data_IF_058835311998
#
_entry.id   IF_058835311998
#
_cell.length_a   1.000
_cell.length_b   1.000
_cell.length_c   1.000
_cell.angle_alpha   90.00
_cell.angle_beta   90.00
_cell.angle_gamma   90.00
#
_symmetry.space_group_name_H-M   'P 1'
#
loop_
_entity.id
_entity.type
_entity.pdbx_description
1 polymer ?
#
# COMPACT_ATOMS: atom_id res chain seq x y z
N UNK A 1 39.66 -19.91 0.90
CA UNK A 1 38.62 -20.14 -0.27
C UNK A 1 39.24 -19.42 -1.46
N UNK A 2 39.79 -20.07 -1.86
CA UNK A 2 40.35 -19.24 -3.30
C UNK A 2 39.42 -19.57 -4.74
N UNK A 3 39.62 -18.13 -5.44
CA UNK A 3 38.30 -18.16 -6.36
C UNK A 3 39.14 -18.36 -7.51
N UNK A 4 39.01 -19.48 -8.35
CA UNK A 4 39.37 -20.12 -9.42
C UNK A 4 39.75 -18.92 -10.53
N UNK A 5 40.66 -18.57 -11.16
CA UNK A 5 40.67 -17.58 -12.68
C UNK A 5 39.99 -18.26 -13.53
N UNK A 6 39.05 -17.23 -14.26
CA UNK A 6 38.26 -17.62 -15.63
C UNK A 6 39.22 -17.53 -16.88
N UNK A 7 39.64 -18.15 -17.05
CA UNK A 7 40.54 -19.31 -18.20
C UNK A 7 39.97 -17.22 -19.24
N UNK A 8 41.02 -16.59 -19.64
CA UNK A 8 41.46 -16.26 -20.49
C UNK A 8 41.52 -17.07 -21.75
N UNK A 9 40.20 -16.17 -22.82
CA UNK A 9 40.18 -17.04 -24.22
C UNK A 9 41.76 -16.36 -25.15
N UNK A 10 42.88 -16.98 -25.59
CA UNK A 10 43.48 -16.85 -26.43
C UNK A 10 42.96 -16.38 -27.49
N UNK A 11 43.07 -14.70 -28.67
CA UNK A 11 42.06 -14.53 -29.65
C UNK A 11 43.53 -14.64 -30.77
N UNK A 12 44.05 -16.07 -30.76
CA UNK A 12 44.73 -16.50 -32.00
C UNK A 12 44.39 -17.77 -32.56
N UNK A 13 43.36 -18.11 -33.04
CA UNK A 13 43.13 -19.14 -34.16
C UNK A 13 41.92 -18.32 -34.65
N UNK A 14 42.48 -16.76 -36.00
CA UNK A 14 41.87 -16.31 -36.90
C UNK A 14 42.99 -16.75 -38.27
N UNK A 15 42.43 -18.02 -38.75
CA UNK A 15 44.20 -18.17 -39.77
C UNK A 15 42.77 -18.61 -40.82
N UNK A 16 42.96 -17.90 -41.75
CA UNK A 16 41.86 -18.19 -42.78
C UNK A 16 41.94 -19.65 -43.53
N UNK A 17 40.78 -20.08 -43.69
CA UNK A 17 40.79 -21.35 -44.27
C UNK A 17 39.61 -21.30 -45.95
N UNK A 18 39.88 -20.86 -46.97
CA UNK A 18 39.13 -20.74 -47.90
C UNK A 18 39.36 -22.18 -48.35
N UNK A 19 37.80 -22.69 -49.17
CA UNK A 19 37.48 -23.58 -49.80
C UNK A 19 36.63 -25.15 -49.32
N UNK A 20 36.11 -25.67 -50.00
CA UNK A 20 35.54 -27.05 -49.76
C UNK A 20 34.13 -27.04 -49.28
N UNK A 21 32.89 -27.32 -50.11
CA UNK A 21 31.47 -28.09 -49.53
C UNK A 21 31.74 -28.95 -48.41
N UNK A 22 31.02 -28.33 -47.49
CA UNK A 22 30.78 -28.87 -45.96
C UNK A 22 28.96 -29.01 -46.12
N UNK A 23 28.41 -29.64 -45.87
CA UNK A 23 27.32 -29.90 -45.71
C UNK A 23 26.41 -29.10 -44.51
N UNK A 24 25.02 -28.25 -44.90
CA UNK A 24 24.55 -27.71 -43.38
C UNK A 24 24.63 -27.79 -42.30
N UNK A 25 25.16 -27.82 -41.51
CA UNK A 25 24.70 -28.48 -40.10
C UNK A 25 24.11 -27.87 -39.33
N UNK A 26 23.33 -28.53 -38.71
CA UNK A 26 22.07 -28.36 -38.08
C UNK A 26 22.46 -26.51 -37.54
N UNK A 27 21.02 -25.64 -38.15
CA UNK A 27 21.03 -24.14 -37.72
C UNK A 27 20.74 -24.20 -36.18
N UNK A 28 20.28 -25.12 -35.71
CA UNK A 28 20.57 -24.95 -33.85
C UNK A 28 21.96 -24.77 -33.23
N UNK A 29 22.86 -25.08 -33.93
CA UNK A 29 24.23 -24.55 -33.15
C UNK A 29 25.21 -23.47 -34.09
N UNK A 30 24.26 -22.39 -34.69
CA UNK A 30 24.78 -20.86 -35.20
C UNK A 30 23.78 -20.38 -34.62
N UNK A 31 23.52 -20.70 -33.44
CA UNK A 31 22.89 -18.85 -32.70
C UNK A 31 23.75 -19.43 -31.51
N UNK A 32 24.02 -18.42 -30.72
CA UNK A 32 25.37 -17.99 -29.05
C UNK A 32 23.33 -18.04 -28.48
N UNK A 33 23.85 -19.79 -27.55
CA UNK A 33 22.98 -19.84 -26.31
C UNK A 33 22.48 -18.94 -25.17
N UNK A 34 22.75 -17.80 -25.80
CA UNK A 34 21.86 -16.70 -24.51
C UNK A 34 20.84 -16.71 -23.89
N UNK A 35 20.61 -16.47 -22.29
CA UNK A 35 19.57 -16.87 -21.92
C UNK A 35 18.34 -15.92 -22.41
N UNK A 36 17.22 -16.61 -22.28
CA UNK A 36 16.33 -15.76 -23.39
C UNK A 36 15.83 -14.29 -22.46
N UNK A 37 15.79 -13.54 -23.27
CA UNK A 37 15.54 -11.80 -22.63
C UNK A 37 13.88 -12.32 -21.56
N UNK A 38 14.17 -11.94 -20.81
CA UNK A 38 13.10 -12.19 -19.89
C UNK A 38 12.20 -11.16 -20.45
N UNK A 39 11.31 -11.88 -21.10
CA UNK A 39 10.26 -11.07 -21.26
C UNK A 39 9.13 -10.27 -20.19
N UNK A 40 8.72 -9.58 -20.07
CA UNK A 40 8.58 -8.54 -19.27
C UNK A 40 6.85 -9.29 -19.19
N UNK A 41 6.50 -9.93 -18.65
CA UNK A 41 5.26 -10.03 -18.44
C UNK A 41 4.18 -9.03 -17.94
N UNK A 42 3.71 -8.48 -18.88
CA UNK A 42 2.82 -7.35 -18.39
C UNK A 42 1.44 -8.34 -18.24
N UNK A 43 1.88 -9.00 -17.18
CA UNK A 43 0.79 -9.85 -16.80
C UNK A 43 -0.40 -8.33 -15.81
N UNK A 44 -1.25 -8.47 -15.35
CA UNK A 44 -2.09 -7.25 -14.74
C UNK A 44 -1.39 -7.56 -13.22
N UNK A 45 -1.03 -6.38 -12.88
CA UNK A 45 -0.29 -5.86 -11.64
C UNK A 45 -1.62 -5.78 -10.59
N UNK A 46 -2.46 -6.09 -9.83
CA UNK A 46 -3.27 -6.22 -9.17
C UNK A 46 -2.96 -5.35 -7.76
N UNK A 47 -3.62 -3.74 -7.82
CA UNK A 47 -2.96 -3.23 -6.47
C UNK A 47 -2.94 -4.46 -5.25
N UNK A 48 -1.83 -3.73 -4.18
CA UNK A 48 -1.92 -4.56 -3.07
C UNK A 48 -3.33 -4.03 -2.11
N UNK A 49 -3.85 -4.94 -1.53
CA UNK A 49 -4.48 -5.10 -0.46
C UNK A 49 -4.04 -4.23 0.68
N UNK A 50 -3.23 -4.26 0.42
CA UNK A 50 -2.40 -3.33 2.07
C UNK A 50 -1.88 -2.10 1.15
N UNK A 51 -2.37 -1.02 2.47
CA UNK A 51 -1.95 0.36 2.18
C UNK A 51 -1.37 0.89 3.37
N UNK A 52 -0.15 1.31 3.03
CA UNK A 52 0.24 2.55 3.85
C UNK A 52 -0.10 3.75 4.38
N UNK A 53 -0.13 4.48 5.53
CA UNK A 53 -0.54 5.39 6.40
C UNK A 53 0.11 7.22 5.72
N UNK A 54 -0.49 8.14 5.21
CA UNK A 54 0.15 9.15 4.60
C UNK A 54 1.00 9.94 5.50
N UNK A 55 2.46 10.01 5.23
CA UNK A 55 3.14 10.92 6.29
C UNK A 55 3.34 12.17 5.40
N UNK A 56 2.99 13.54 6.02
CA UNK A 56 2.43 14.34 5.81
C UNK A 56 4.08 15.40 5.65
N UNK A 57 5.26 14.87 6.44
CA UNK A 57 6.71 15.40 6.13
C UNK A 57 7.27 14.75 5.11
N UNK A 58 6.91 13.67 4.39
CA UNK A 58 7.41 13.10 3.47
C UNK A 58 6.95 13.86 2.03
N UNK A 59 8.12 13.77 1.24
CA UNK A 59 7.84 14.04 -0.02
C UNK A 59 6.83 13.07 -1.03
N UNK A 60 6.06 13.92 -1.88
CA UNK A 60 4.71 12.67 -2.59
C UNK A 60 5.46 11.37 -3.05
N UNK A 61 6.60 11.70 -3.74
CA UNK A 61 7.12 10.25 -3.93
C UNK A 61 6.99 8.95 -3.00
N UNK A 62 7.46 9.03 -1.67
CA UNK A 62 7.35 9.05 -0.74
C UNK A 62 6.06 8.27 -0.11
N UNK A 63 5.16 8.73 -0.37
CA UNK A 63 3.83 8.58 0.03
C UNK A 63 2.69 8.19 -1.30
N UNK A 64 3.31 7.41 -2.11
CA UNK A 64 2.51 6.61 -3.72
C UNK A 64 1.64 5.75 -2.38
N UNK A 65 0.72 5.40 -3.66
CA UNK A 65 -0.29 4.93 -2.80
C UNK A 65 -0.96 4.67 -1.26
N UNK A 66 -0.59 5.53 -0.81
CA UNK A 66 -0.93 6.31 1.03
C UNK A 66 -2.18 6.53 0.77
N UNK A 67 -3.07 6.21 2.11
CA UNK A 67 -4.15 6.78 2.12
C UNK A 67 -4.00 7.41 3.69
N UNK A 68 -5.13 8.42 3.62
CA UNK A 68 -5.37 9.22 4.87
C UNK A 68 -6.69 8.63 5.79
N UNK A 69 -6.97 8.94 6.54
CA UNK A 69 -8.02 8.73 7.48
C UNK A 69 -8.98 9.92 6.54
N UNK A 70 -8.83 10.73 6.31
CA UNK A 70 -9.92 11.11 5.15
C UNK A 70 -10.50 10.57 4.13
N UNK A 71 -9.72 9.81 3.45
CA UNK A 71 -9.69 9.12 2.11
C UNK A 71 -10.55 7.71 2.41
N UNK A 72 -10.46 7.58 3.63
CA UNK A 72 -11.60 6.29 4.25
C UNK A 72 -12.59 6.79 4.77
N UNK A 73 -12.66 8.07 4.94
CA UNK A 73 -14.07 7.96 6.33
C UNK A 73 -14.92 9.85 5.86
N UNK A 74 -14.14 10.21 4.45
CA UNK A 74 -14.60 11.37 4.26
C UNK A 74 -15.69 11.10 2.80
N UNK A 75 -16.14 9.72 2.49
CA UNK A 75 -17.38 9.38 1.76
C UNK A 75 -18.93 9.97 2.67
N UNK A 76 -19.38 10.94 1.69
CA UNK A 76 -20.31 11.10 1.97
C UNK A 76 -21.73 10.22 2.86
N UNK A 77 -21.60 8.86 1.92
CA UNK A 77 -22.70 7.89 1.85
C UNK A 77 -22.45 7.24 3.22
N UNK A 78 -21.63 7.22 4.00
CA UNK A 78 -21.13 6.76 5.35
C UNK A 78 -22.36 7.13 6.28
N UNK A 79 -23.06 5.65 6.54
CA UNK A 79 -23.98 6.47 7.36
C UNK A 79 -23.72 6.33 9.11
N UNK A 80 -23.43 4.94 9.00
CA UNK A 80 -22.42 4.60 10.22
C UNK A 80 -21.11 3.81 10.31
N UNK A 81 -20.24 4.45 11.39
CA UNK A 81 -19.38 3.98 11.78
C UNK A 81 -18.92 3.21 13.39
N UNK A 82 -18.26 2.30 12.48
CA UNK A 82 -17.37 1.62 13.87
C UNK A 82 -16.00 1.55 14.23
N UNK A 83 -15.85 2.33 15.04
CA UNK A 83 -14.38 2.73 15.47
C UNK A 83 -14.05 1.94 16.86
N UNK A 84 -12.78 0.75 16.48
CA UNK A 84 -12.21 -0.09 17.39
C UNK A 84 -10.59 0.54 17.63
N UNK A 85 -10.53 0.89 18.65
CA UNK A 85 -9.34 1.39 19.23
C UNK A 85 -9.15 1.21 21.16
N UNK A 86 -7.24 1.25 20.85
CA UNK A 86 -7.80 1.93 22.39
C UNK A 86 -7.46 2.91 22.86
N UNK A 87 -6.94 4.01 22.14
CA UNK A 87 -7.02 5.55 22.40
C UNK A 87 -7.92 6.10 21.40
N UNK A 88 -8.61 6.96 21.98
CA UNK A 88 -9.57 7.38 21.28
C UNK A 88 -9.68 9.25 21.05
N UNK A 89 -9.85 9.98 19.96
CA UNK A 89 -9.87 11.33 20.04
C UNK A 89 -10.61 11.52 19.07
N UNK A 90 -12.03 11.69 19.79
CA UNK A 90 -13.35 11.96 18.87
C UNK A 90 -13.20 13.13 18.49
N UNK A 91 -13.23 14.07 18.68
CA UNK A 91 -12.58 15.66 17.93
C UNK A 91 -11.73 15.17 16.41
N UNK A 92 -10.68 14.69 16.66
CA UNK A 92 -9.84 14.37 15.80
C UNK A 92 -10.40 13.22 14.73
N UNK A 93 -11.45 12.18 14.99
CA UNK A 93 -11.87 11.46 14.32
C UNK A 93 -13.49 11.80 13.25
N UNK A 94 -13.74 12.64 14.48
CA UNK A 94 -15.35 13.49 13.90
C UNK A 94 -15.03 14.61 12.58
N UNK A 95 -13.29 15.34 12.58
CA UNK A 95 -13.07 16.08 11.97
C UNK A 95 -12.38 15.29 10.06
N UNK A 96 -12.42 14.29 10.11
CA UNK A 96 -11.79 13.21 9.21
C UNK A 96 -13.27 13.23 8.03
N UNK A 97 -14.48 12.89 8.63
CA UNK A 97 -16.42 12.89 7.72
C UNK A 97 -15.78 13.91 7.25
N UNK A 98 -16.85 13.71 6.17
CA UNK A 98 -17.28 14.66 5.40
C UNK A 98 -17.56 15.72 5.82
N UNK A 99 -17.75 17.48 5.85
CA UNK A 99 -18.28 18.41 6.40
C UNK A 99 -19.70 18.59 6.38
N UNK A 100 -20.68 18.28 5.70
CA UNK A 100 -21.86 18.18 5.19
C UNK A 100 -22.61 17.07 6.39
N UNK A 101 -21.88 15.76 5.86
CA UNK A 101 -22.49 14.58 6.26
C UNK A 101 -21.98 14.27 7.88
N UNK A 102 -21.08 14.83 8.39
CA UNK A 102 -20.15 14.64 9.62
C UNK A 102 -21.28 14.57 10.84
N UNK A 103 -22.35 15.25 10.96
CA UNK A 103 -23.25 15.57 11.80
C UNK A 103 -24.29 14.30 12.03
N UNK A 104 -24.73 13.55 10.63
CA UNK A 104 -25.28 12.28 10.48
C UNK A 104 -25.06 11.36 10.73
N UNK A 105 -24.01 11.07 10.69
CA UNK A 105 -23.02 10.03 10.78
C UNK A 105 -23.36 9.13 12.48
N UNK A 106 -23.70 8.41 12.54
CA UNK A 106 -23.76 7.35 13.72
C UNK A 106 -22.75 6.72 14.19
N UNK A 107 -21.70 7.03 15.16
CA UNK A 107 -20.36 6.77 15.72
C UNK A 107 -20.41 5.79 16.72
N UNK A 108 -20.32 4.85 16.27
CA UNK A 108 -19.70 3.88 17.40
C UNK A 108 -18.34 3.82 17.86
N UNK A 109 -18.38 3.78 19.36
CA UNK A 109 -16.45 3.42 19.78
C UNK A 109 -16.58 2.71 20.62
N UNK A 110 -16.18 1.72 19.97
CA UNK A 110 -15.49 0.81 20.97
C UNK A 110 -13.97 0.48 21.96
N UNK A 111 -14.28 0.50 23.18
CA UNK A 111 -13.44 1.17 24.25
C UNK A 111 -12.57 -0.23 25.08
N UNK A 112 -12.30 -0.66 25.59
CA UNK A 112 -11.85 -1.63 26.62
C UNK A 112 -11.86 -0.86 27.97
N UNK A 113 -12.28 0.01 28.43
CA UNK A 113 -12.71 0.59 30.00
C UNK A 113 -13.83 0.18 30.32
N UNK A 114 -13.75 -1.08 31.45
CA UNK A 114 -14.09 -1.19 32.10
C UNK A 114 -15.17 -0.68 33.78
N UNK A 115 -13.98 -0.15 34.33
CA UNK A 115 -14.41 0.82 35.41
C UNK A 115 -15.40 1.93 35.11
N UNK A 116 -16.60 2.00 35.54
CA UNK A 116 -17.74 3.01 35.44
C UNK A 116 -17.24 4.34 35.43
N UNK A 117 -16.37 4.76 36.72
CA UNK A 117 -15.79 5.90 37.17
C UNK A 117 -14.14 6.34 36.62
N UNK A 118 -13.72 5.41 35.62
CA UNK A 118 -12.76 5.53 34.65
C UNK A 118 -12.77 7.34 34.67
N UNK A 119 -11.71 7.92 34.79
CA UNK A 119 -11.88 9.65 34.12
C UNK A 119 -11.56 9.11 32.80
N UNK A 120 -10.81 8.41 32.04
CA UNK A 120 -10.86 8.15 30.38
C UNK A 120 -12.32 8.04 29.82
N UNK A 121 -12.95 7.36 30.50
CA UNK A 121 -14.19 6.45 30.36
C UNK A 121 -15.52 7.78 30.36
N UNK A 122 -15.47 8.55 31.43
CA UNK A 122 -16.25 9.93 31.42
C UNK A 122 -15.97 10.72 30.45
N UNK A 123 -14.46 11.14 30.07
CA UNK A 123 -13.73 12.05 29.20
C UNK A 123 -14.77 11.67 27.63
N UNK A 124 -14.37 10.19 27.41
CA UNK A 124 -15.00 10.00 26.47
C UNK A 124 -16.42 10.08 25.96
N UNK A 125 -17.24 9.88 27.48
CA UNK A 125 -18.85 10.12 27.55
C UNK A 125 -18.73 11.20 27.23
N UNK A 126 -18.33 12.43 27.75
CA UNK A 126 -18.86 13.57 27.60
C UNK A 126 -18.39 14.23 26.47
N UNK A 127 -17.01 13.45 25.41
CA UNK A 127 -16.98 14.32 24.14
C UNK A 127 -18.11 13.64 23.31
N UNK A 128 -18.82 12.52 23.53
CA UNK A 128 -20.01 11.81 22.95
C UNK A 128 -21.17 12.64 23.04
N UNK A 129 -21.11 13.58 24.04
CA UNK A 129 -22.36 13.70 24.30
C UNK A 129 -22.06 15.58 23.68
N UNK A 130 -20.92 16.12 23.82
CA UNK A 130 -21.29 17.47 22.78
C UNK A 130 -21.23 17.10 21.28
N UNK A 131 -20.53 16.29 20.75
CA UNK A 131 -20.90 16.07 19.27
C UNK A 131 -22.41 15.54 19.25
N UNK A 132 -23.25 14.62 19.79
CA UNK A 132 -24.31 14.57 19.51
C UNK A 132 -25.28 15.78 20.25
N UNK A 133 -24.60 16.81 20.54
CA UNK A 133 -25.85 17.86 21.22
C UNK A 133 -26.12 18.49 19.97
N UNK A 134 -26.49 18.27 18.94
CA UNK A 134 -27.77 18.47 18.18
C UNK A 134 -28.79 17.93 18.83
N UNK A 135 -29.38 18.54 20.11
CA UNK A 135 -30.44 18.57 20.64
C UNK A 135 -31.79 18.31 19.87
N UNK A 136 -32.15 17.51 19.88
CA UNK A 136 -33.25 17.51 19.24
C UNK A 136 -34.68 17.71 20.15
N UNK A 137 -34.89 18.82 20.21
CA UNK A 137 -36.17 19.52 20.58
C UNK A 137 -36.97 18.90 19.96
N UNK A 138 -37.64 17.47 20.18
CA UNK A 138 -39.15 17.30 19.74
C UNK A 138 -40.19 17.39 20.35
N UNK A 139 -41.20 18.37 20.60
CA UNK A 139 -42.01 18.92 21.04
C UNK A 139 -42.92 17.35 21.74
#
# INVERSE_FOLDING_TARGET
MDRTPKRQRLSEDVEESKTGNRPPGPQSLSRAISPPKKRNRHGDRIASPFQLTRIRDLPEAANKDTVTLKDILGDPLIAECWEFNFLHDIHFLMSHFDEDTRNLVKVHVVHGFWKKEDPNRLALQVNYTSALMQKRHKC
#
